data_IF_665707431155
#
_entry.id   IF_665707431155
#
_cell.length_a   1.000
_cell.length_b   1.000
_cell.length_c   1.000
_cell.angle_alpha   90.00
_cell.angle_beta   90.00
_cell.angle_gamma   90.00
#
_symmetry.space_group_name_H-M   'P 1'
#
loop_
_entity.id
_entity.type
_entity.pdbx_description
1 polymer ?
#
# COMPACT_ATOMS: atom_id res chain seq x y z
N UNK A 1 24.70 2.38 16.13
CA UNK A 1 24.24 2.49 14.95
C UNK A 1 23.47 3.46 14.55
N UNK A 2 23.14 4.23 15.63
CA UNK A 2 22.30 5.68 15.22
C UNK A 2 23.58 6.32 14.82
N UNK A 3 24.85 5.88 14.39
CA UNK A 3 25.96 7.05 14.13
C UNK A 3 25.52 6.81 12.23
N UNK A 4 25.14 6.31 11.71
CA UNK A 4 25.45 6.13 10.10
C UNK A 4 24.05 7.03 9.60
N UNK A 5 22.57 6.92 10.18
CA UNK A 5 21.84 8.11 9.55
C UNK A 5 22.08 9.15 10.03
N UNK A 6 21.93 10.08 9.00
CA UNK A 6 22.09 11.62 9.43
C UNK A 6 20.90 12.29 8.76
N UNK A 7 20.59 12.20 7.84
CA UNK A 7 19.06 12.40 6.80
C UNK A 7 18.23 11.42 6.13
N UNK A 8 17.13 11.27 6.41
CA UNK A 8 15.85 10.39 5.82
C UNK A 8 14.91 11.80 5.13
N UNK A 9 14.92 10.83 4.16
CA UNK A 9 13.83 11.23 2.77
C UNK A 9 12.56 10.52 2.86
N UNK A 10 11.31 11.50 3.36
CA UNK A 10 10.03 10.52 3.39
C UNK A 10 9.41 11.22 1.97
N UNK A 11 8.66 10.20 1.80
CA UNK A 11 7.57 10.32 0.88
C UNK A 11 6.42 10.76 1.28
N UNK A 12 5.89 11.76 1.48
CA UNK A 12 4.08 12.10 2.10
C UNK A 12 3.15 11.89 1.00
N UNK A 13 2.29 11.97 1.35
CA UNK A 13 0.65 11.57 0.83
C UNK A 13 0.37 11.92 -0.21
N UNK A 14 1.09 13.13 -0.54
CA UNK A 14 0.54 13.56 -2.45
C UNK A 14 -1.06 14.22 -2.32
N UNK A 15 -1.40 13.71 -3.58
CA UNK A 15 -3.15 14.24 -3.58
C UNK A 15 -3.81 12.97 -3.68
N UNK A 16 -4.25 12.58 -2.02
CA UNK A 16 -5.00 11.32 -1.62
C UNK A 16 -6.76 12.15 -1.46
N UNK A 17 -7.46 11.03 -1.71
CA UNK A 17 -8.79 10.63 -1.85
C UNK A 17 -9.47 11.65 -0.01
N UNK A 18 -10.52 12.20 -0.25
CA UNK A 18 -11.40 12.34 0.88
C UNK A 18 -11.41 11.40 2.05
N UNK A 19 -10.83 10.89 2.91
CA UNK A 19 -11.20 10.20 4.02
C UNK A 19 -10.09 9.01 4.10
N UNK A 20 -9.10 9.09 3.19
CA UNK A 20 -7.57 8.65 3.19
C UNK A 20 -6.43 9.60 3.91
N UNK A 21 -7.14 10.70 3.45
CA UNK A 21 -5.75 11.71 3.77
C UNK A 21 -5.97 11.88 5.31
N UNK A 22 -6.57 11.66 6.57
CA UNK A 22 -6.73 11.98 8.19
C UNK A 22 -5.37 10.98 8.88
N UNK A 23 -5.41 9.45 7.69
CA UNK A 23 -4.62 8.03 8.48
C UNK A 23 -2.94 9.28 7.79
N UNK A 24 -2.98 8.77 6.75
CA UNK A 24 -1.87 9.37 6.10
C UNK A 24 -1.04 10.77 6.78
N UNK A 25 -1.69 11.85 6.69
CA UNK A 25 -0.90 13.06 7.42
C UNK A 25 -0.66 13.03 8.87
N UNK A 26 -1.68 12.24 10.03
CA UNK A 26 -0.97 11.74 10.45
C UNK A 26 -0.06 10.72 11.11
N UNK A 27 0.19 10.03 10.63
CA UNK A 27 1.30 8.82 10.63
C UNK A 27 2.84 9.63 10.19
N UNK A 28 2.26 10.00 9.02
CA UNK A 28 3.47 10.99 8.35
C UNK A 28 3.98 12.12 9.50
N UNK A 29 3.27 12.77 9.74
CA UNK A 29 3.50 13.87 10.82
C UNK A 29 4.61 13.59 11.85
N UNK A 30 3.75 11.96 12.24
CA UNK A 30 4.34 11.82 13.85
C UNK A 30 5.51 10.58 13.41
N UNK A 31 6.10 10.77 12.01
CA UNK A 31 6.99 10.42 11.54
C UNK A 31 8.41 11.53 11.79
N UNK A 32 8.04 11.96 10.74
CA UNK A 32 8.58 13.12 10.61
C UNK A 32 9.49 13.97 12.34
N UNK A 33 8.41 13.74 13.03
CA UNK A 33 8.48 14.66 14.59
C UNK A 33 9.71 13.36 15.24
N UNK A 34 9.35 12.09 15.10
CA UNK A 34 10.13 10.88 15.42
C UNK A 34 11.23 11.38 15.26
N UNK A 35 11.03 11.24 13.74
CA UNK A 35 13.00 11.29 13.20
C UNK A 35 13.74 12.61 13.96
N UNK A 36 12.86 13.54 14.07
CA UNK A 36 13.66 14.92 14.24
C UNK A 36 13.74 14.73 16.09
N UNK A 37 13.06 13.98 16.67
CA UNK A 37 13.26 13.35 18.09
C UNK A 37 14.59 12.64 18.25
N UNK A 38 15.15 11.89 17.36
CA UNK A 38 16.66 11.09 17.14
C UNK A 38 17.86 12.32 16.72
N UNK A 39 17.47 13.69 16.36
CA UNK A 39 18.41 14.46 16.01
C UNK A 39 18.80 14.18 14.89
N UNK A 40 18.14 13.66 14.05
CA UNK A 40 18.02 13.18 12.81
C UNK A 40 17.58 14.23 11.44
N UNK A 41 18.31 14.18 10.55
CA UNK A 41 17.30 16.11 9.14
C UNK A 41 16.38 15.14 8.40
N UNK A 42 15.29 15.59 8.35
CA UNK A 42 14.60 15.16 7.76
C UNK A 42 13.64 16.14 6.47
N UNK A 43 14.01 15.56 5.45
CA UNK A 43 13.39 15.70 3.97
C UNK A 43 12.11 14.97 3.49
N UNK A 44 10.82 16.12 3.03
CA UNK A 44 9.98 15.62 2.61
C UNK A 44 9.69 15.67 1.50
N UNK A 45 8.92 14.87 0.69
CA UNK A 45 8.33 15.50 -0.44
C UNK A 45 6.78 15.53 -0.65
N UNK A 46 6.38 16.33 -0.49
CA UNK A 46 4.59 16.20 -0.85
C UNK A 46 3.98 17.27 -1.39
N UNK A 47 2.94 17.00 -2.72
CA UNK A 47 2.95 17.83 -3.46
C UNK A 47 1.60 18.75 -2.59
N UNK A 48 1.21 18.45 -1.98
CA UNK A 48 -0.05 18.64 -0.83
C UNK A 48 0.36 20.32 -0.37
N UNK A 49 -0.16 21.07 0.14
CA UNK A 49 0.48 22.50 0.59
C UNK A 49 -0.72 22.65 2.00
N UNK A 50 -1.39 21.88 2.00
CA UNK A 50 -2.49 22.04 2.84
C UNK A 50 -2.64 21.07 3.75
N UNK A 51 -1.54 20.05 4.26
CA UNK A 51 -1.04 19.02 5.09
C UNK A 51 -0.81 19.50 6.31
N UNK A 52 -0.96 18.93 7.42
CA UNK A 52 -0.20 19.43 8.64
C UNK A 52 1.56 18.51 8.22
N UNK A 53 1.75 17.53 7.55
CA UNK A 53 3.19 17.28 6.91
C UNK A 53 4.12 18.55 6.37
N UNK A 54 3.57 19.50 5.37
CA UNK A 54 3.84 20.38 5.12
C UNK A 54 4.49 21.51 5.86
N UNK A 55 3.14 21.91 6.85
CA UNK A 55 3.54 22.42 7.40
C UNK A 55 4.89 23.26 8.35
N UNK A 56 5.10 24.60 8.38
CA UNK A 56 6.44 25.19 8.91
C UNK A 56 6.90 24.47 10.25
N UNK A 57 8.06 23.77 10.70
CA UNK A 57 8.76 23.14 11.09
C UNK A 57 8.61 21.80 11.59
N UNK A 58 7.66 21.05 11.13
CA UNK A 58 7.43 19.89 11.02
C UNK A 58 8.50 18.84 10.30
N UNK A 59 8.12 19.34 8.88
CA UNK A 59 9.87 18.98 8.50
C UNK A 59 11.28 19.71 8.18
N UNK A 60 12.23 19.47 7.92
CA UNK A 60 13.87 19.99 8.19
C UNK A 60 13.28 21.09 6.35
N UNK A 61 13.38 20.31 5.49
CA UNK A 61 13.47 20.92 4.26
C UNK A 61 11.95 20.19 3.75
N UNK A 62 11.47 20.63 2.87
CA UNK A 62 9.83 20.41 2.62
C UNK A 62 9.93 21.12 1.02
N UNK A 63 10.27 19.79 0.17
CA UNK A 63 9.28 19.76 -1.46
C UNK A 63 8.26 19.54 -2.01
N UNK A 64 8.01 20.71 -2.42
CA UNK A 64 5.88 20.72 -3.00
C UNK A 64 6.36 20.30 -4.60
N UNK A 65 6.22 18.85 -4.42
CA UNK A 65 6.50 18.44 -6.14
C UNK A 65 6.23 17.16 -5.85
N UNK A 66 5.27 16.28 -7.41
CA UNK A 66 5.06 15.54 -6.98
C UNK A 66 5.94 14.33 -6.65
N UNK A 67 5.09 12.91 -6.28
CA UNK A 67 5.98 11.82 -5.63
C UNK A 67 5.81 10.92 -7.11
N UNK A 68 7.08 10.93 -7.84
CA UNK A 68 7.26 10.10 -8.52
C UNK A 68 8.56 9.87 -9.11
N UNK A 69 9.20 8.96 -9.53
CA UNK A 69 10.82 8.67 -9.45
C UNK A 69 11.61 9.40 -10.24
N UNK A 70 10.79 10.39 -11.13
CA UNK A 70 12.21 11.18 -11.70
C UNK A 70 11.99 12.40 -10.78
N UNK A 71 11.21 13.39 -9.81
CA UNK A 71 11.37 14.05 -9.00
C UNK A 71 11.85 13.53 -7.76
N UNK A 72 11.74 12.43 -7.29
CA UNK A 72 12.46 12.00 -6.01
C UNK A 72 13.89 11.43 -6.78
N UNK A 73 14.51 10.76 -7.59
CA UNK A 73 16.02 10.96 -8.06
C UNK A 73 16.52 12.43 -8.09
N UNK A 74 15.61 13.36 -8.31
CA UNK A 74 16.43 14.54 -8.06
C UNK A 74 16.84 15.29 -7.04
N UNK A 75 15.42 14.83 -6.21
CA UNK A 75 15.32 14.95 -4.55
C UNK A 75 16.72 14.58 -4.04
N UNK A 76 17.22 13.24 -4.31
CA UNK A 76 17.92 12.34 -3.57
C UNK A 76 19.33 12.33 -3.89
N UNK A 77 19.21 12.88 -5.40
CA UNK A 77 20.51 13.53 -6.05
C UNK A 77 21.23 14.89 -5.21
N UNK A 78 20.40 15.52 -5.30
CA UNK A 78 20.77 17.10 -4.18
C UNK A 78 20.94 16.99 -2.86
N UNK A 79 20.33 16.07 -2.24
CA UNK A 79 19.57 16.01 -0.77
C UNK A 79 20.61 14.73 -0.23
N UNK A 80 21.21 14.17 -1.05
CA UNK A 80 22.21 12.66 -0.39
C UNK A 80 21.19 12.29 0.99
N UNK A 81 20.01 11.92 0.92
CA UNK A 81 19.47 11.45 2.58
C UNK A 81 20.47 9.61 2.46
N UNK A 82 20.77 9.27 3.53
CA UNK A 82 20.95 8.43 3.94
C UNK A 82 20.08 7.04 4.12
N UNK A 83 18.91 7.44 4.23
CA UNK A 83 17.60 6.74 4.07
C UNK A 83 16.45 7.54 3.78
N UNK A 84 15.46 6.19 3.27
CA UNK A 84 14.38 6.78 2.76
C UNK A 84 13.11 6.11 3.39
N UNK A 85 11.73 6.35 3.37
CA UNK A 85 11.06 5.97 4.57
C UNK A 85 9.74 6.23 3.20
N UNK A 86 8.94 4.88 3.17
CA UNK A 86 7.95 4.47 1.92
C UNK A 86 6.43 4.56 2.25
N UNK A 87 6.51 4.13 3.72
CA UNK A 87 5.19 3.54 4.14
C UNK A 87 4.16 5.01 4.58
N UNK A 88 4.62 6.30 4.58
CA UNK A 88 4.16 7.15 4.96
C UNK A 88 2.80 8.64 3.83
N UNK A 89 2.89 7.43 2.80
CA UNK A 89 2.11 8.38 2.18
C UNK A 89 1.51 7.55 0.73
N UNK A 90 1.12 6.58 1.54
CA UNK A 90 -0.23 5.45 0.81
C UNK A 90 0.39 5.00 -0.55
N UNK A 91 -0.46 4.57 -1.34
CA UNK A 91 -0.11 3.66 -2.69
C UNK A 91 0.48 4.21 -3.54
N UNK A 92 0.88 5.98 -3.48
CA UNK A 92 1.80 6.28 -4.33
C UNK A 92 3.06 6.47 -4.03
N UNK A 93 3.62 6.33 -2.88
CA UNK A 93 4.94 6.72 -2.42
C UNK A 93 5.49 4.75 -2.51
N UNK A 94 4.41 4.07 -2.30
CA UNK A 94 5.04 2.34 -2.12
C UNK A 94 5.10 2.35 -3.75
N UNK A 95 4.35 2.84 -4.78
CA UNK A 95 4.77 2.46 -6.14
C UNK A 95 5.84 3.15 -6.29
N UNK A 96 6.42 4.67 -6.24
CA UNK A 96 7.15 4.76 -6.61
C UNK A 96 8.38 4.73 -5.86
N UNK A 97 8.30 4.37 -4.46
CA UNK A 97 9.70 3.66 -3.84
C UNK A 97 10.10 1.71 -4.62
N UNK A 98 8.99 1.00 -4.35
CA UNK A 98 9.53 -0.18 -5.71
C UNK A 98 10.14 0.17 -7.17
N UNK A 99 9.49 1.46 -7.51
CA UNK A 99 10.36 2.02 -9.62
C UNK A 99 11.78 2.07 -8.68
N UNK A 100 12.00 3.17 -8.12
CA UNK A 100 12.96 3.80 -7.46
C UNK A 100 14.03 2.47 -7.09
N UNK A 101 13.69 0.96 -6.18
CA UNK A 101 14.42 0.17 -6.20
C UNK A 101 14.87 -0.95 -7.43
N UNK A 102 13.75 -0.73 -8.41
CA UNK A 102 13.83 -1.41 -9.22
C UNK A 102 14.72 -0.02 -10.65
N UNK A 103 14.60 0.43 -10.93
CA UNK A 103 15.94 1.23 -11.31
C UNK A 103 16.86 1.33 -10.91
N UNK A 104 17.40 0.94 -9.57
CA UNK A 104 18.77 1.24 -9.26
C UNK A 104 19.38 2.58 -8.48
N UNK A 105 18.18 3.18 -8.78
CA UNK A 105 18.00 4.53 -8.01
C UNK A 105 19.16 4.22 -6.61
N UNK A 106 18.00 4.02 -5.97
CA UNK A 106 18.49 3.35 -4.24
C UNK A 106 19.61 3.34 -4.35
N UNK A 107 20.23 2.23 -5.09
CA UNK A 107 21.85 1.55 -5.11
C UNK A 107 22.73 2.77 -5.65
N UNK A 108 22.37 3.46 -6.23
CA UNK A 108 23.07 4.26 -7.19
C UNK A 108 23.83 5.50 -6.44
N UNK A 109 22.59 5.69 -5.36
CA UNK A 109 22.41 7.05 -4.08
C UNK A 109 23.30 6.66 -3.12
N UNK A 110 23.37 5.37 -2.94
CA UNK A 110 23.61 4.23 -1.57
C UNK A 110 22.64 5.30 -0.66
N UNK A 111 21.03 4.87 -0.79
CA UNK A 111 20.16 5.53 -0.06
C UNK A 111 19.30 4.17 0.64
N UNK A 112 19.53 4.09 1.92
CA UNK A 112 18.90 2.36 2.24
C UNK A 112 17.48 3.10 2.83
N UNK A 113 16.53 2.16 2.30
CA UNK A 113 14.82 1.58 2.81
C UNK A 113 14.54 1.26 4.07
N UNK A 114 14.10 2.21 4.73
CA UNK A 114 14.16 2.17 6.67
C UNK A 114 12.59 1.61 6.14
N UNK A 115 12.72 0.83 7.22
CA UNK A 115 11.43 0.29 7.80
C UNK A 115 11.08 -0.79 6.84
N UNK A 116 9.57 -1.05 6.41
CA UNK A 116 9.07 -2.17 5.60
C UNK A 116 10.00 -2.21 4.17
N UNK A 117 10.54 -3.85 4.19
CA UNK A 117 11.55 -4.08 2.89
C UNK A 117 10.99 -3.80 1.26
N UNK A 118 11.44 -3.30 0.80
CA UNK A 118 10.67 -3.25 -0.74
C UNK A 118 9.93 -4.52 -1.19
N UNK A 119 10.99 -5.81 -0.90
CA UNK A 119 10.82 -6.98 -1.27
C UNK A 119 9.31 -7.30 -0.31
N UNK A 120 9.55 -7.23 0.60
CA UNK A 120 7.98 -7.40 1.50
C UNK A 120 6.89 -6.19 0.80
N UNK A 121 7.74 -5.25 0.54
CA UNK A 121 5.90 -4.03 -0.04
C UNK A 121 5.59 -5.31 -1.18
N UNK A 122 6.40 -5.61 -2.38
CA UNK A 122 6.39 -5.86 -3.47
C UNK A 122 5.48 -7.25 -3.23
N UNK A 123 5.48 -8.24 -2.51
CA UNK A 123 4.90 -9.73 -1.90
C UNK A 123 3.75 -9.39 -1.66
N UNK A 124 3.52 -8.57 -0.26
CA UNK A 124 2.25 -7.60 -0.52
C UNK A 124 1.11 -7.15 -0.86
N UNK A 125 1.35 -6.44 -2.16
CA UNK A 125 0.99 -5.39 -2.71
C UNK A 125 0.53 -6.52 -3.95
N UNK A 126 1.18 -7.60 -4.62
CA UNK A 126 0.88 -8.42 -5.25
C UNK A 126 0.13 -9.68 -4.68
N UNK A 127 -1.76 -9.46 -4.84
CA UNK A 127 -2.55 -10.71 -4.50
C UNK A 127 -2.09 -11.70 -4.41
N UNK A 128 -1.20 -12.32 -5.64
CA UNK A 128 -1.10 -14.15 -6.49
C UNK A 128 -0.20 -14.59 -5.18
N UNK A 129 1.55 -13.12 -5.38
CA UNK A 129 2.77 -13.42 -4.44
C UNK A 129 2.28 -13.30 -2.86
N UNK A 130 1.35 -12.89 -2.56
CA UNK A 130 0.85 -12.32 -1.31
C UNK A 130 0.40 -14.09 -0.46
N UNK A 131 -0.69 -14.27 -1.26
CA UNK A 131 -1.32 -15.91 -1.30
C UNK A 131 -0.40 -17.10 -0.82
N UNK A 132 0.45 -17.05 -2.03
CA UNK A 132 1.83 -17.87 -2.17
C UNK A 132 2.41 -17.64 -0.70
N UNK A 133 2.94 -16.60 -0.52
CA UNK A 133 3.62 -16.37 0.88
C UNK A 133 2.99 -16.89 1.96
N UNK A 134 1.65 -16.66 1.75
CA UNK A 134 0.85 -17.29 2.82
C UNK A 134 1.01 -18.61 3.32
N UNK A 135 0.65 -19.88 2.43
CA UNK A 135 0.99 -20.76 2.18
C UNK A 135 2.08 -21.63 2.47
N UNK A 136 3.41 -20.94 1.96
CA UNK A 136 4.30 -21.11 2.26
C UNK A 136 4.68 -21.66 3.75
N UNK A 137 3.98 -20.28 4.45
CA UNK A 137 3.88 -20.62 6.28
C UNK A 137 2.76 -21.35 6.57
N UNK A 138 2.08 -22.30 5.74
CA UNK A 138 0.93 -22.60 6.12
C UNK A 138 -0.30 -21.68 6.89
N UNK A 139 -0.38 -20.32 6.47
CA UNK A 139 -1.24 -19.49 6.72
C UNK A 139 -2.46 -19.50 6.36
N UNK A 140 -3.92 -20.03 6.16
CA UNK A 140 -5.11 -19.68 5.62
C UNK A 140 -5.61 -19.04 4.81
N UNK A 141 -5.27 -18.75 3.41
CA UNK A 141 -6.27 -17.41 3.02
C UNK A 141 -7.48 -17.58 2.46
N UNK A 142 -8.49 -16.56 2.29
CA UNK A 142 -9.75 -16.31 2.07
C UNK A 142 -9.59 -17.30 0.68
N UNK A 143 -10.47 -18.21 -0.02
CA UNK A 143 -10.89 -19.22 -0.93
C UNK A 143 -11.51 -17.68 -1.96
N UNK A 144 -10.66 -17.63 -3.05
CA UNK A 144 -10.72 -16.67 -4.01
C UNK A 144 -10.96 -17.28 -5.31
N UNK A 145 -11.62 -17.63 -6.71
CA UNK A 145 -10.96 -17.42 -8.00
C UNK A 145 -11.33 -16.49 -8.77
N UNK A 146 -10.48 -16.24 -9.75
CA UNK A 146 -10.47 -15.38 -10.78
C UNK A 146 -11.30 -15.75 -11.98
N UNK A 147 -12.34 -15.48 -12.31
CA UNK A 147 -13.24 -15.74 -13.50
C UNK A 147 -13.35 -14.77 -14.44
N UNK A 148 -13.93 -14.74 -16.16
CA UNK A 148 -13.74 -13.92 -17.02
C UNK A 148 -15.06 -14.06 -17.66
N UNK A 149 -15.95 -14.82 -16.96
CA UNK A 149 -17.84 -15.08 -17.75
C UNK A 149 -18.61 -15.30 -16.47
N UNK A 150 -19.76 -15.01 -16.66
CA UNK A 150 -20.97 -15.42 -15.51
C UNK A 150 -21.26 -17.10 -15.45
N UNK A 151 -20.44 -17.79 -16.39
CA UNK A 151 -20.79 -19.45 -16.29
C UNK A 151 -19.81 -19.68 -15.41
N UNK A 152 -18.43 -19.42 -15.38
CA UNK A 152 -17.54 -19.33 -14.47
C UNK A 152 -17.62 -19.40 -12.63
N UNK A 153 -18.44 -18.01 -13.10
CA UNK A 153 -18.62 -17.26 -11.91
C UNK A 153 -19.40 -17.86 -11.01
N UNK A 154 -20.62 -18.62 -11.26
CA UNK A 154 -21.75 -19.37 -10.86
C UNK A 154 -20.70 -20.73 -10.26
N UNK A 155 -19.93 -21.54 -10.82
CA UNK A 155 -19.19 -22.75 -10.51
C UNK A 155 -18.33 -22.23 -9.77
N UNK A 156 -17.83 -21.26 -9.73
CA UNK A 156 -16.61 -20.85 -8.74
C UNK A 156 -17.56 -20.32 -7.29
N UNK A 157 -18.94 -19.78 -6.96
CA UNK A 157 -20.12 -19.54 -6.58
C UNK A 157 -20.23 -20.53 -5.11
N UNK A 158 -20.79 -21.95 -6.42
CA UNK A 158 -20.84 -22.83 -6.00
C UNK A 158 -20.16 -23.94 -5.60
N UNK A 159 -18.68 -23.57 -5.74
CA UNK A 159 -17.73 -24.59 -4.96
C UNK A 159 -17.36 -23.81 -3.50
N UNK A 160 -17.35 -22.63 -3.41
CA UNK A 160 -17.15 -21.82 -2.43
C UNK A 160 -18.30 -21.74 -1.19
N UNK A 161 -19.34 -22.05 -2.05
CA UNK A 161 -20.89 -22.03 -0.89
C UNK A 161 -21.15 -20.78 -0.77
N UNK A 162 -22.46 -19.91 -0.90
CA UNK A 162 -22.91 -18.73 -0.34
C UNK A 162 -22.54 -18.76 1.04
N UNK A 163 -22.56 -17.40 1.59
CA UNK A 163 -22.45 -16.28 0.58
C UNK A 163 -21.27 -16.11 -0.05
N UNK A 164 -21.25 -15.43 -0.67
CA UNK A 164 -19.78 -15.10 -1.31
C UNK A 164 -19.69 -13.56 -1.85
N UNK A 165 -18.44 -12.93 -2.31
CA UNK A 165 -18.35 -11.63 -2.31
C UNK A 165 -17.59 -11.72 -3.67
N UNK A 166 -18.36 -10.37 -4.78
CA UNK A 166 -17.98 -10.29 -6.21
C UNK A 166 -17.35 -9.07 -6.21
N UNK A 167 -15.75 -9.04 -6.81
CA UNK A 167 -15.27 -8.06 -6.59
C UNK A 167 -15.02 -7.72 -8.27
N UNK A 168 -15.07 -6.34 -8.89
CA UNK A 168 -14.21 -6.31 -9.91
C UNK A 168 -12.91 -5.99 -10.03
N UNK A 169 -12.45 -6.65 -10.48
CA UNK A 169 -10.59 -6.66 -10.24
C UNK A 169 -10.64 -5.17 -11.19
N UNK A 170 -9.55 -4.37 -10.64
CA UNK A 170 -9.12 -3.22 -11.02
C UNK A 170 -10.20 -2.40 -10.69
N UNK A 171 -11.32 -2.33 -10.21
CA UNK A 171 -12.13 -1.25 -10.19
C UNK A 171 -11.67 -0.42 -9.19
N UNK A 172 -11.51 0.60 -9.09
CA UNK A 172 -11.22 1.68 -8.22
C UNK A 172 -12.67 1.99 -6.95
N UNK A 173 -13.00 1.90 -5.80
CA UNK A 173 -13.88 2.57 -4.88
C UNK A 173 -15.26 1.88 -4.99
N UNK A 174 -15.13 0.26 -4.92
CA UNK A 174 -15.91 -0.73 -4.84
C UNK A 174 -17.16 -0.77 -5.85
N UNK A 175 -17.31 0.10 -7.24
CA UNK A 175 -17.59 -0.36 -7.99
C UNK A 175 -17.79 -1.59 -8.85
N UNK A 176 -19.11 -2.68 -8.88
CA UNK A 176 -19.17 -3.92 -9.18
C UNK A 176 -18.66 -4.81 -8.47
N UNK A 177 -18.79 -3.97 -7.16
CA UNK A 177 -18.35 -5.22 -5.78
C UNK A 177 -19.26 -5.31 -4.71
N UNK A 178 -19.62 -6.43 -4.49
CA UNK A 178 -20.89 -6.75 -3.35
C UNK A 178 -20.66 -8.22 -2.85
N UNK A 179 -21.52 -8.26 -1.91
CA UNK A 179 -22.35 -9.67 -1.49
C UNK A 179 -23.08 -10.60 -2.20
N UNK A 180 -23.06 -11.53 -2.94
CA UNK A 180 -24.33 -12.22 -3.20
C UNK A 180 -24.84 -13.28 -1.83
N UNK A 181 -25.66 -13.76 -1.86
CA UNK A 181 -26.55 -14.77 -0.58
C UNK A 181 -27.40 -15.81 -1.58
N UNK A 182 -27.04 -15.60 -3.00
CA UNK A 182 -27.88 -16.81 -4.07
C UNK A 182 -27.32 -16.26 -5.30
N UNK A 183 -27.62 -17.25 -5.94
CA UNK A 183 -27.20 -17.51 -7.47
C UNK A 183 -27.88 -16.33 -8.40
N UNK A 184 -29.32 -15.87 -8.01
CA UNK A 184 -30.17 -14.48 -8.29
C UNK A 184 -29.17 -13.21 -8.38
N UNK A 185 -28.96 -13.07 -7.16
CA UNK A 185 -28.07 -11.97 -6.68
C UNK A 185 -26.99 -12.29 -7.09
N UNK A 186 -25.72 -13.15 -7.47
CA UNK A 186 -24.61 -13.21 -8.13
C UNK A 186 -24.63 -12.85 -9.50
N UNK A 187 -25.72 -13.57 -10.61
CA UNK A 187 -25.81 -13.07 -11.74
C UNK A 187 -25.82 -11.95 -12.33
N UNK A 188 -27.01 -10.75 -11.41
CA UNK A 188 -26.72 -9.15 -11.26
C UNK A 188 -25.77 -8.68 -11.04
N UNK A 189 -24.92 -9.19 -10.19
CA UNK A 189 -23.88 -8.52 -9.76
C UNK A 189 -22.73 -8.63 -10.73
N UNK A 190 -22.83 -9.88 -11.16
CA UNK A 190 -21.65 -10.31 -12.13
C UNK A 190 -21.83 -9.57 -13.12
N UNK A 191 -22.92 -9.79 -13.68
CA UNK A 191 -23.55 -8.97 -15.05
C UNK A 191 -22.90 -7.44 -14.98
N UNK A 192 -22.90 -6.67 -14.08
CA UNK A 192 -22.31 -5.38 -13.73
C UNK A 192 -21.37 -5.41 -13.59
N UNK A 193 -20.37 -6.43 -12.81
CA UNK A 193 -19.04 -6.19 -12.94
C UNK A 193 -18.48 -6.16 -13.90
N UNK A 194 -18.56 -7.37 -14.93
CA UNK A 194 -17.60 -7.13 -16.28
C UNK A 194 -18.45 -6.25 -17.18
N UNK A 195 -19.34 -5.23 -16.46
CA UNK A 195 -19.63 -4.11 -16.81
C UNK A 195 -18.36 -2.98 -16.72
N UNK A 196 -17.48 -3.27 -15.89
CA UNK A 196 -16.38 -2.27 -15.64
C UNK A 196 -14.91 -2.94 -15.35
N UNK A 197 -14.99 -4.33 -15.50
CA UNK A 197 -14.03 -5.01 -15.68
C UNK A 197 -14.06 -6.38 -16.65
N UNK A 198 -12.62 -6.74 -17.47
CA UNK A 198 -12.74 -7.98 -17.72
C UNK A 198 -12.35 -9.31 -17.22
N UNK A 199 -12.16 -9.08 -15.60
CA UNK A 199 -12.02 -10.02 -14.75
C UNK A 199 -12.60 -9.88 -13.84
N UNK A 200 -13.27 -10.80 -12.74
CA UNK A 200 -14.33 -10.82 -11.42
C UNK A 200 -13.52 -11.51 -10.66
N UNK A 201 -13.31 -10.68 -9.47
CA UNK A 201 -12.84 -12.06 -8.41
C UNK A 201 -14.26 -12.76 -7.56
N UNK A 202 -14.57 -14.18 -7.54
CA UNK A 202 -15.49 -14.53 -6.48
C UNK A 202 -14.39 -15.17 -5.49
N UNK A 203 -15.18 -14.54 -4.67
CA UNK A 203 -14.47 -15.14 -2.89
C UNK A 203 -15.40 -15.42 -2.09
N UNK A 204 -14.83 -16.43 -1.15
CA UNK A 204 -16.00 -16.87 0.15
C UNK A 204 -16.02 -15.52 1.04
N UNK A 205 -16.91 -15.49 1.48
CA UNK A 205 -17.78 -14.23 2.40
C UNK A 205 -17.40 -14.86 3.95
N UNK A 206 -16.87 -14.05 4.02
CA UNK A 206 -16.40 -14.17 6.13
C UNK A 206 -17.55 -13.25 6.44
N UNK A 207 -18.74 -12.51 6.03
CA UNK A 207 -19.70 -11.69 6.73
C UNK A 207 -20.35 -12.32 8.18
N UNK A 208 -19.99 -11.85 9.07
CA UNK A 208 -20.15 -12.04 10.60
C UNK A 208 -19.44 -12.89 11.53
N UNK A 209 -17.79 -13.05 10.71
CA UNK A 209 -16.84 -13.32 11.16
C UNK A 209 -16.12 -12.39 12.07
N UNK A 210 -15.65 -12.70 13.25
CA UNK A 210 -14.37 -11.60 13.76
C UNK A 210 -13.54 -11.03 12.95
N UNK A 211 -13.48 -9.89 13.09
CA UNK A 211 -12.00 -9.22 12.25
C UNK A 211 -11.02 -8.86 13.87
N UNK A 212 -9.80 -9.57 13.21
CA UNK A 212 -8.68 -8.72 14.58
C UNK A 212 -7.39 -8.33 13.46
N UNK A 213 -6.91 -7.32 13.80
CA UNK A 213 -6.18 -7.28 13.28
C UNK A 213 -4.89 -6.60 14.14
N UNK A 214 -3.33 -6.58 13.85
CA UNK A 214 -2.48 -6.87 14.47
C UNK A 214 -1.32 -6.07 13.68
N UNK A 215 -0.54 -4.25 14.83
CA UNK A 215 0.34 -3.71 14.36
C UNK A 215 1.24 -4.07 14.71
N UNK A 216 2.09 -4.77 13.93
CA UNK A 216 3.83 -5.38 14.22
C UNK A 216 4.91 -4.75 13.70
N UNK A 217 5.38 -4.08 15.01
CA UNK A 217 6.96 -3.48 15.03
C UNK A 217 7.72 -4.31 14.97
N UNK A 218 8.85 -4.70 13.85
CA UNK A 218 9.62 -5.59 14.54
C UNK A 218 11.13 -4.85 14.08
N UNK A 219 12.30 -4.99 15.63
CA UNK A 219 13.60 -4.39 15.25
C UNK A 219 14.24 -5.00 13.95
N UNK A 220 15.51 -4.65 14.19
CA UNK A 220 16.19 -5.70 13.33
C UNK A 220 17.09 -6.64 13.89
N UNK A 221 17.03 -6.62 15.34
CA UNK A 221 17.35 -7.65 16.48
C UNK A 221 16.17 -8.74 16.49
N UNK A 222 15.22 -8.66 16.16
CA UNK A 222 14.49 -9.73 15.51
C UNK A 222 13.10 -9.89 16.87
N UNK A 223 13.22 -8.49 17.87
CA UNK A 223 12.18 -8.53 18.55
C UNK A 223 11.30 -7.83 18.17
N UNK A 224 9.86 -8.49 18.57
CA UNK A 224 8.14 -8.28 17.97
C UNK A 224 7.37 -7.63 19.26
#
# INVERSE_FOLDING_TARGET
MKEDIKKVLILGSGALKIGEAGEFDYSGSQALKAIKEEGIQTVLINPNIATVQTSEGVADTVYFLPVTPFFVEKVIAKERPDGILLAFGGQTALNCGVALYQSGVLEKYNVRVLGTPVQAIMDTEDRELFVRKLDEIGVKTIKSEAVENAEDARRAAAELGYPVIVRAAYALGGLGSGFCDNEEELDVLVEKAFSFSSQVLVEKSLKGWKEVEYEVVRDRFDNC
#
